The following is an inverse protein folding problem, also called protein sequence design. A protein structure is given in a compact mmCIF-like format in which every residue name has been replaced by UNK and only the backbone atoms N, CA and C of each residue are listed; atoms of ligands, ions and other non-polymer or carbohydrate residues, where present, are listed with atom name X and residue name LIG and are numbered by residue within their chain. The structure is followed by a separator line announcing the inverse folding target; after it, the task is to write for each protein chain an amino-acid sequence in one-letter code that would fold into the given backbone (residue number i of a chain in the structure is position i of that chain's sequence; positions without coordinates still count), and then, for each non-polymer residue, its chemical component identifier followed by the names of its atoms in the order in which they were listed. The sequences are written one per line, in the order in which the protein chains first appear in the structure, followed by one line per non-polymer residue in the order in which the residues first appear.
data_IF_975299449290
#
_entry.id   IF_975299449290
#
_cell.length_a   1.000
_cell.length_b   1.000
_cell.length_c   1.000
_cell.angle_alpha   90.00
_cell.angle_beta   90.00
_cell.angle_gamma   90.00
#
_symmetry.space_group_name_H-M   'P 1'
#
loop_
_entity.id
_entity.type
_entity.pdbx_description
1 polymer ?
#
# COMPACT_ATOMS: atom_id res chain seq x y z
N UNK A 1 15.02 18.14 3.18
CA UNK A 1 14.71 16.58 3.18
C UNK A 1 15.52 16.16 1.47
N UNK A 2 16.34 15.05 1.72
CA UNK A 2 17.13 14.53 0.34
C UNK A 2 15.86 14.65 -0.83
N UNK A 3 15.83 15.40 -1.64
CA UNK A 3 15.00 15.62 -2.58
C UNK A 3 14.84 14.19 -3.34
N UNK A 4 13.51 13.88 -3.35
CA UNK A 4 12.82 12.42 -4.27
C UNK A 4 13.15 11.42 -3.35
N UNK A 5 13.55 10.89 -2.43
CA UNK A 5 13.93 9.68 -1.27
C UNK A 5 12.71 9.51 -0.67
N UNK A 6 11.99 8.45 -0.25
CA UNK A 6 11.36 8.18 0.60
C UNK A 6 11.63 7.77 2.05
N UNK A 7 10.84 8.10 3.31
CA UNK A 7 11.54 7.72 4.00
C UNK A 7 10.40 6.68 5.03
N UNK A 8 10.66 6.39 5.75
CA UNK A 8 10.19 5.66 6.80
C UNK A 8 8.75 5.49 6.84
N UNK A 9 8.52 6.67 7.18
CA UNK A 9 6.89 7.13 7.52
C UNK A 9 6.07 7.10 6.45
N UNK A 10 6.49 7.14 5.20
CA UNK A 10 6.55 6.80 4.00
C UNK A 10 6.35 5.35 3.44
N UNK A 11 6.94 4.56 4.29
CA UNK A 11 7.16 3.63 3.97
C UNK A 11 5.62 2.72 5.14
N UNK A 12 5.47 3.04 5.98
CA UNK A 12 4.80 2.97 6.77
C UNK A 12 2.98 2.61 6.69
N UNK A 13 2.84 4.21 5.98
CA UNK A 13 1.85 4.21 5.04
C UNK A 13 1.31 3.36 4.13
N UNK A 14 2.28 3.17 3.34
CA UNK A 14 1.72 2.36 2.02
C UNK A 14 1.83 1.01 2.61
N UNK A 15 2.14 0.61 3.70
CA UNK A 15 2.47 -0.68 3.72
C UNK A 15 0.95 -0.88 4.94
N UNK A 16 0.54 0.06 5.67
CA UNK A 16 -0.82 -0.04 6.44
C UNK A 16 -2.05 0.11 5.78
N UNK A 17 -1.69 0.57 4.52
CA UNK A 17 -2.80 0.49 3.12
C UNK A 17 -3.25 -1.49 2.64
N UNK A 18 -1.80 -1.25 2.35
CA UNK A 18 -1.52 -2.90 2.14
C UNK A 18 -1.81 -4.21 2.66
N UNK A 19 -1.24 -3.97 3.68
CA UNK A 19 -1.79 -4.88 5.31
C UNK A 19 -3.61 -4.79 5.55
N UNK A 20 -4.23 -3.76 5.24
CA UNK A 20 -5.85 -3.84 5.29
C UNK A 20 -6.57 -4.50 3.91
N UNK A 21 -5.56 -4.50 3.20
CA UNK A 21 -6.13 -5.13 1.83
C UNK A 21 -6.02 -6.51 1.86
N UNK A 22 -5.36 -7.17 3.12
CA UNK A 22 -4.82 -8.65 2.89
C UNK A 22 -3.55 -8.98 1.96
N UNK A 23 -3.06 -7.53 1.24
CA UNK A 23 -1.67 -7.76 0.73
C UNK A 23 -0.58 -8.03 1.69
N UNK A 24 0.85 -9.16 1.08
CA UNK A 24 1.50 -9.32 2.21
C UNK A 24 2.58 -8.88 1.87
N UNK A 25 3.58 -8.02 2.20
CA UNK A 25 4.38 -7.39 1.88
C UNK A 25 5.42 -7.94 0.92
N UNK A 26 5.25 -9.45 0.69
CA UNK A 26 6.69 -9.98 0.14
C UNK A 26 6.10 -9.75 -1.47
N UNK A 27 4.54 -9.40 -1.93
CA UNK A 27 3.85 -8.68 -3.16
C UNK A 27 3.69 -7.60 -2.97
N UNK A 28 4.50 -6.28 -2.68
CA UNK A 28 4.73 -5.57 -2.61
C UNK A 28 6.08 -5.17 -2.87
N UNK A 29 6.23 -4.02 -3.47
CA UNK A 29 7.27 -3.69 -4.40
C UNK A 29 7.36 -1.77 -4.06
N UNK A 30 7.52 -1.17 -3.45
CA UNK A 30 8.29 0.55 -3.41
C UNK A 30 9.27 0.46 -3.61
N UNK A 31 8.75 1.83 -5.02
CA UNK A 31 10.53 2.14 -5.09
C UNK A 31 11.11 3.35 -4.15
N UNK A 32 12.35 3.30 -4.05
CA UNK A 32 12.93 4.14 -3.21
C UNK A 32 13.04 5.48 -3.20
N UNK A 33 12.86 6.04 -4.67
CA UNK A 33 12.50 7.34 -5.37
C UNK A 33 10.96 7.68 -5.60
N UNK A 34 10.98 8.86 -5.14
CA UNK A 34 9.36 9.39 -5.52
C UNK A 34 9.74 9.60 -6.91
N UNK A 35 8.37 10.17 -7.75
CA UNK A 35 8.83 9.98 -8.95
C UNK A 35 6.97 10.82 -9.18
N UNK A 36 6.73 11.94 -10.26
CA UNK A 36 5.66 12.83 -10.33
C UNK A 36 5.30 12.47 -11.68
N UNK A 37 4.38 12.06 -12.46
CA UNK A 37 3.19 11.32 -11.36
C UNK A 37 3.53 9.80 -10.25
N UNK A 38 3.15 9.72 -9.29
CA UNK A 38 3.54 8.51 -8.84
C UNK A 38 2.65 7.41 -9.35
N UNK A 39 3.25 6.18 -9.58
CA UNK A 39 2.66 5.07 -9.88
C UNK A 39 1.92 3.95 -9.45
N UNK A 40 0.95 3.35 -9.67
CA UNK A 40 0.56 2.05 -9.24
C UNK A 40 -0.15 0.93 -9.84
N UNK A 41 0.84 -0.34 -10.04
CA UNK A 41 0.67 -1.18 -10.98
C UNK A 41 0.69 -2.72 -10.28
N UNK A 42 0.03 -3.68 -10.97
CA UNK A 42 0.08 -4.81 -10.34
C UNK A 42 0.97 -5.58 -12.06
N UNK A 43 2.23 -6.11 -11.04
CA UNK A 43 2.82 -7.25 -12.64
C UNK A 43 2.35 -8.14 -12.89
N UNK A 44 2.57 -8.80 -14.26
CA UNK A 44 2.06 -10.18 -14.54
C UNK A 44 2.64 -11.18 -13.43
N UNK A 45 2.82 -11.15 -12.64
CA UNK A 45 3.66 -12.51 -11.52
C UNK A 45 2.52 -11.76 -10.06
N UNK A 46 1.91 -10.79 -10.33
CA UNK A 46 0.96 -10.49 -9.09
C UNK A 46 1.74 -9.45 -8.27
N UNK A 47 2.90 -9.42 -8.48
CA UNK A 47 3.57 -8.06 -7.48
C UNK A 47 2.73 -6.63 -7.61
N UNK A 48 2.48 -6.06 -6.40
CA UNK A 48 2.21 -4.55 -6.68
C UNK A 48 3.35 -3.74 -6.28
N UNK A 49 3.61 -2.84 -7.03
CA UNK A 49 4.55 -1.84 -7.38
C UNK A 49 3.85 -0.41 -7.57
N UNK A 50 4.78 0.07 -6.50
CA UNK A 50 4.27 1.33 -5.83
C UNK A 50 5.76 2.41 -6.23
N UNK A 51 5.12 3.72 -6.78
CA UNK A 51 6.02 4.87 -6.30
C UNK A 51 5.34 5.73 -6.18
N UNK A 52 5.73 6.45 -5.11
CA UNK A 52 5.31 7.76 -4.31
C UNK A 52 5.10 8.63 -5.71
N UNK A 53 4.30 9.40 -5.26
CA UNK A 53 4.51 10.99 -6.14
C UNK A 53 5.47 12.09 -5.64
N UNK A 54 6.25 12.93 -6.14
CA UNK A 54 7.16 14.09 -5.30
C UNK A 54 6.26 15.11 -5.00
N UNK A 55 5.11 15.28 -5.92
CA UNK A 55 4.01 15.85 -5.49
C UNK A 55 3.07 15.61 -4.20
N UNK A 56 2.56 16.52 -3.47
CA UNK A 56 1.62 15.92 -2.47
C UNK A 56 2.08 15.40 -1.58
N UNK A 57 1.02 14.46 -0.07
CA UNK A 57 1.56 14.04 0.81
C UNK A 57 1.41 12.56 0.57
N UNK A 58 1.98 11.91 1.68
CA UNK A 58 1.85 10.26 1.22
C UNK A 58 0.65 9.92 1.79
N UNK A 59 -0.65 10.60 2.32
CA UNK A 59 -1.69 10.35 2.79
C UNK A 59 -2.43 9.83 2.12
N UNK A 60 -2.70 11.68 1.29
CA UNK A 60 -3.07 11.70 0.08
C UNK A 60 -3.14 10.46 -1.46
N UNK A 61 -1.69 10.25 -1.36
CA UNK A 61 -1.50 8.75 -2.14
C UNK A 61 -2.06 7.78 -1.53
N UNK A 62 -2.12 7.79 -0.36
CA UNK A 62 -2.36 6.12 0.04
C UNK A 62 -3.66 6.05 0.30
N UNK A 63 -4.73 7.56 0.51
CA UNK A 63 -6.27 6.90 -0.23
C UNK A 63 -6.13 6.91 -1.43
N UNK A 64 -5.63 7.71 -2.55
CA UNK A 64 -5.40 7.25 -3.68
C UNK A 64 -5.40 5.44 -4.14
N UNK A 65 -3.86 4.86 -3.40
CA UNK A 65 -3.61 3.53 -3.26
C UNK A 65 -4.66 2.58 -2.95
N UNK A 66 -5.48 2.76 -2.06
CA UNK A 66 -6.30 2.10 -1.89
C UNK A 66 -7.62 2.08 -2.67
N UNK A 67 -8.01 2.98 -3.79
CA UNK A 67 -9.04 2.96 -4.97
C UNK A 67 -8.58 1.91 -5.62
N UNK A 68 -7.00 2.62 -6.00
CA UNK A 68 -6.88 1.72 -7.21
C UNK A 68 -6.71 0.05 -6.83
N UNK A 69 -6.15 -0.19 -5.74
CA UNK A 69 -6.10 -1.54 -5.20
C UNK A 69 -7.40 -2.31 -5.03
N UNK A 70 -8.88 -1.57 -5.09
CA UNK A 70 -10.10 -1.98 -4.84
C UNK A 70 -10.29 -2.26 -6.88
N UNK A 71 -9.96 -1.14 -7.26
CA UNK A 71 -10.15 -1.49 -8.85
C UNK A 71 -9.23 -2.36 -9.02
N UNK A 72 -8.53 -2.97 -8.73
CA UNK A 72 -7.65 -4.20 -9.10
C UNK A 72 -8.42 -5.17 -8.53
N UNK A 73 -9.11 -5.90 -7.59
CA UNK A 73 -10.07 -6.07 -6.98
C UNK A 73 -9.32 -7.07 -6.09
N UNK A 74 -9.13 -6.24 -4.83
CA UNK A 74 -8.78 -6.06 -4.27
C UNK A 74 -9.43 -5.77 -2.50
N UNK A 75 -10.08 -5.81 -1.39
CA UNK A 75 -11.30 -5.44 -1.00
C UNK A 75 -10.74 -5.09 0.58
N UNK A 76 -10.99 -4.11 1.52
CA UNK A 76 -10.63 -4.47 2.48
C UNK A 76 -10.67 -5.56 3.81
N UNK A 77 -9.62 -6.30 3.96
CA UNK A 77 -10.50 -7.12 4.80
C UNK A 77 -10.54 -6.47 6.14
N UNK A 78 -12.09 -6.79 6.54
CA UNK A 78 -12.52 -6.76 7.98
C UNK A 78 -11.52 -7.25 8.79
N UNK A 79 -10.95 -7.10 9.79
CA UNK A 79 -10.25 -8.09 10.30
C UNK A 79 -11.36 -8.36 11.55
N UNK A 80 -12.01 -9.56 10.84
CA UNK A 80 -12.79 -10.08 11.89
C UNK A 80 -11.89 -10.32 12.95
N UNK A 81 -12.20 -10.25 14.31
CA UNK A 81 -11.95 -10.07 15.34
C UNK A 81 -12.58 -11.60 15.41
N UNK A 82 -11.94 -12.68 15.05
CA UNK A 82 -12.26 -13.93 15.38
C UNK A 82 -12.45 -14.26 16.78
N UNK A 83 -13.45 -14.23 17.23
CA UNK A 83 -14.02 -14.58 18.51
C UNK A 83 -13.36 -15.28 19.17
N UNK A 84 -12.48 -15.37 19.90
CA UNK A 84 -12.16 -16.22 21.30
C UNK A 84 -13.08 -16.68 22.06
N UNK A 85 -13.93 -17.70 21.17
CA UNK A 85 -14.94 -18.74 21.55
C UNK A 85 -14.96 -19.98 21.02
N UNK A 86 -14.79 -20.95 22.05
CA UNK A 86 -14.20 -22.54 21.98
C UNK A 86 -13.15 -23.14 22.74
N UNK A 87 -12.96 -23.68 23.87
CA UNK A 87 -13.71 -24.60 24.08
C UNK A 87 -13.18 -25.08 25.24
N UNK A 88 -13.74 -25.28 26.02
CA UNK A 88 -13.94 -25.93 27.84
C UNK A 88 -12.40 -26.23 28.10
#
# INVERSE_FOLDING_TARGET
MPDGIIDMQDMGVIFSVTDLMGIHRESVSVELTKEDPGLINKSDRGIIEITIPETGTVEEFAQRLRSELEGLGYEEQEMDEEDDEDED
#
